data_IF_623460596982
#
_entry.id   IF_623460596982
#
_cell.length_a   1.000
_cell.length_b   1.000
_cell.length_c   1.000
_cell.angle_alpha   90.00
_cell.angle_beta   90.00
_cell.angle_gamma   90.00
#
_symmetry.space_group_name_H-M   'P 1'
#
loop_
_entity.id
_entity.type
_entity.pdbx_description
1 polymer ?
#
# COMPACT_ATOMS: atom_id res chain seq x y z
N UNK A 1 -11.50 14.46 -19.97
CA UNK A 1 -10.79 13.60 -19.75
C UNK A 1 -9.42 13.65 -19.86
N UNK A 2 -8.61 13.68 -18.38
CA UNK A 2 -7.62 13.55 -18.67
C UNK A 2 -6.66 12.29 -19.73
N UNK A 3 -5.52 12.89 -20.08
CA UNK A 3 -4.78 11.78 -20.67
C UNK A 3 -3.73 11.28 -20.21
N UNK A 4 -3.34 9.92 -20.04
CA UNK A 4 -2.55 9.20 -19.06
C UNK A 4 -1.05 9.84 -19.97
N UNK A 5 -0.30 10.60 -18.58
CA UNK A 5 1.18 11.36 -18.42
C UNK A 5 2.45 9.91 -18.92
N UNK A 6 2.08 8.87 -18.98
CA UNK A 6 2.91 7.81 -19.63
C UNK A 6 2.33 7.03 -21.00
N UNK A 7 1.46 6.73 -21.25
CA UNK A 7 0.82 6.15 -22.43
C UNK A 7 -0.02 7.04 -22.95
N UNK A 8 -0.34 8.40 -22.54
CA UNK A 8 -0.98 9.25 -23.46
C UNK A 8 -2.64 8.96 -24.02
N UNK A 9 -2.76 7.69 -23.71
CA UNK A 9 -4.41 7.39 -23.79
C UNK A 9 -5.02 8.03 -22.69
N UNK A 10 -6.48 8.27 -22.62
CA UNK A 10 -7.30 8.82 -22.54
C UNK A 10 -8.18 8.05 -21.21
N UNK A 11 -7.33 7.24 -20.69
CA UNK A 11 -7.47 6.07 -20.16
C UNK A 11 -7.12 6.23 -18.11
N UNK A 12 -6.77 7.79 -18.43
CA UNK A 12 -6.13 8.22 -16.91
C UNK A 12 -7.37 8.31 -16.08
N UNK A 13 -7.28 6.80 -14.74
CA UNK A 13 -8.18 7.31 -13.54
C UNK A 13 -7.40 8.01 -12.75
N UNK A 14 -8.55 8.04 -11.82
CA UNK A 14 -8.01 8.86 -10.29
C UNK A 14 -6.76 8.42 -9.59
N UNK A 15 -6.73 7.62 -9.59
CA UNK A 15 -5.23 6.82 -8.75
C UNK A 15 -3.84 6.14 -9.98
N UNK A 16 -4.90 5.41 -11.07
CA UNK A 16 -4.04 4.85 -11.92
C UNK A 16 -4.79 5.22 -13.29
N UNK A 17 -4.03 4.74 -14.29
CA UNK A 17 -4.16 4.59 -15.59
C UNK A 17 -4.57 3.06 -16.24
N UNK A 18 -5.86 2.82 -16.20
CA UNK A 18 -6.63 1.77 -16.51
C UNK A 18 -5.68 0.63 -17.85
N UNK A 19 -5.09 1.70 -18.88
CA UNK A 19 -4.52 1.74 -20.02
C UNK A 19 -3.45 0.53 -19.16
N UNK A 20 -2.33 1.58 -19.46
CA UNK A 20 -0.78 1.32 -18.97
C UNK A 20 -0.63 0.45 -17.32
N UNK A 21 -1.56 0.57 -16.63
CA UNK A 21 -1.57 0.24 -15.34
C UNK A 21 -1.12 1.02 -14.24
N UNK A 22 0.27 1.99 -14.69
CA UNK A 22 0.66 2.81 -14.46
C UNK A 22 0.15 3.77 -12.85
N UNK A 23 0.32 3.85 -11.47
CA UNK A 23 0.42 4.44 -10.48
C UNK A 23 0.31 5.36 -10.14
N UNK A 24 -0.22 6.65 -10.11
CA UNK A 24 -0.07 8.08 -9.97
C UNK A 24 0.05 8.20 -8.22
N UNK A 25 -0.97 7.69 -7.91
CA UNK A 25 -1.34 7.69 -6.26
C UNK A 25 -1.85 6.95 -5.68
N UNK A 26 -1.49 6.23 -4.36
CA UNK A 26 -1.29 5.08 -3.18
C UNK A 26 -3.30 5.08 -3.71
N UNK A 27 -3.58 4.16 -4.00
CA UNK A 27 -5.39 4.02 -3.57
C UNK A 27 -5.76 3.22 -2.33
N UNK A 28 -4.88 2.83 -1.81
CA UNK A 28 -5.28 2.69 -0.11
C UNK A 28 -5.92 4.22 0.80
N UNK A 29 -7.02 3.86 1.10
CA UNK A 29 -7.99 4.67 1.53
C UNK A 29 -7.14 6.20 2.16
N UNK A 30 -6.21 5.57 3.32
CA UNK A 30 -5.60 5.91 4.29
C UNK A 30 -4.05 6.91 3.98
N UNK A 31 -3.58 6.31 3.01
CA UNK A 31 -2.38 6.72 2.50
C UNK A 31 -2.43 7.51 1.39
N UNK A 32 -2.80 7.29 0.04
CA UNK A 32 -3.19 8.58 -0.75
C UNK A 32 -1.73 8.95 -1.53
N UNK A 33 -0.48 8.72 -1.05
CA UNK A 33 1.00 8.62 -1.39
C UNK A 33 1.23 9.06 -2.98
N UNK A 34 1.62 9.97 -3.51
CA UNK A 34 2.05 10.32 -4.93
C UNK A 34 3.22 9.31 -4.95
N UNK A 35 2.83 8.29 -6.04
CA UNK A 35 3.83 8.13 -6.97
C UNK A 35 4.81 7.91 -7.88
N UNK A 36 6.24 8.91 -7.59
CA UNK A 36 6.75 9.11 -8.80
C UNK A 36 7.36 8.61 -9.70
N UNK A 37 7.78 6.82 -9.35
CA UNK A 37 8.04 5.88 -9.81
C UNK A 37 7.46 5.42 -11.26
N UNK A 38 7.44 5.23 -12.47
CA UNK A 38 5.95 5.11 -13.59
C UNK A 38 6.05 3.15 -13.15
N UNK A 39 7.42 3.06 -12.71
CA UNK A 39 7.13 1.32 -12.89
C UNK A 39 7.44 0.85 -11.18
N UNK A 40 6.64 1.56 -10.33
CA UNK A 40 6.43 1.65 -8.76
C UNK A 40 6.42 0.18 -9.04
N UNK A 41 6.13 -1.31 -8.25
CA UNK A 41 5.46 -2.50 -8.02
C UNK A 41 4.52 -2.51 -7.11
N UNK A 42 4.96 -1.49 -5.94
CA UNK A 42 4.46 -1.36 -4.69
C UNK A 42 4.59 0.13 -3.59
N UNK A 43 3.52 0.55 -2.60
CA UNK A 43 4.02 1.99 -2.47
C UNK A 43 4.87 2.19 -1.94
N UNK A 44 5.77 2.62 -1.82
CA UNK A 44 6.91 3.49 -0.93
C UNK A 44 6.21 3.96 0.01
N UNK A 45 5.56 3.93 0.78
CA UNK A 45 4.89 4.31 1.97
C UNK A 45 4.34 3.36 2.80
N UNK A 46 3.00 2.86 2.49
CA UNK A 46 2.56 1.74 2.75
C UNK A 46 2.74 0.13 2.70
N UNK A 47 3.45 -0.04 1.22
CA UNK A 47 4.43 -0.94 1.04
C UNK A 47 2.79 -1.68 0.21
N UNK A 48 1.95 -1.38 -0.08
CA UNK A 48 0.89 -1.63 -0.98
C UNK A 48 1.56 -2.40 -2.48
N UNK A 49 0.95 -3.83 -2.67
CA UNK A 49 1.50 -4.35 -4.07
C UNK A 49 0.24 -4.13 -4.52
N UNK A 50 0.50 -3.14 -5.97
CA UNK A 50 -0.34 -2.31 -7.12
C UNK A 50 -0.64 -3.41 -7.87
N UNK A 51 0.00 -4.26 -8.00
CA UNK A 51 -0.83 -5.00 -9.07
C UNK A 51 -1.61 -6.13 -9.12
N UNK A 52 -1.55 -6.47 -7.55
CA UNK A 52 -2.52 -7.56 -6.58
C UNK A 52 -4.12 -6.47 -6.36
N UNK A 53 -3.62 -5.19 -6.52
CA UNK A 53 -4.73 -4.09 -5.92
C UNK A 53 -5.43 -3.75 -7.22
N UNK A 54 -5.15 -3.99 -8.23
CA UNK A 54 -5.94 -3.24 -9.35
C UNK A 54 -6.01 -4.39 -10.24
N UNK A 55 -5.48 -5.93 -10.33
CA UNK A 55 -5.92 -7.02 -10.85
C UNK A 55 -6.54 -7.99 -10.06
N UNK A 56 -6.88 -8.11 -8.82
CA UNK A 56 -7.65 -8.88 -7.81
C UNK A 56 -8.28 -7.66 -6.80
N UNK A 57 -8.46 -6.32 -6.53
CA UNK A 57 -8.79 -5.55 -5.88
C UNK A 57 -8.42 -6.33 -4.01
N UNK A 58 -7.17 -6.82 -4.08
CA UNK A 58 -6.67 -7.61 -3.02
C UNK A 58 -5.23 -6.87 -2.31
N UNK A 59 -5.31 -5.91 -1.10
CA UNK A 59 -4.57 -5.27 -0.52
C UNK A 59 -3.30 -6.25 0.43
N UNK A 60 -2.71 -6.41 -0.69
CA UNK A 60 -1.34 -7.42 0.16
C UNK A 60 -0.02 -6.27 0.21
N UNK A 61 0.89 -6.91 0.85
CA UNK A 61 2.64 -6.49 1.71
C UNK A 61 3.57 -7.11 1.62
N UNK A 62 4.59 -7.07 1.58
CA UNK A 62 5.64 -7.81 2.13
C UNK A 62 5.61 -7.49 3.64
N UNK A 63 5.86 -8.79 4.24
CA UNK A 63 6.08 -9.00 5.75
C UNK A 63 7.50 -8.17 6.03
N UNK A 64 8.02 -7.54 7.60
CA UNK A 64 8.95 -6.76 7.53
C UNK A 64 9.44 -7.86 8.03
N UNK A 65 9.31 -8.47 8.29
CA UNK A 65 10.63 -10.08 9.18
C UNK A 65 10.19 -11.06 8.49
N UNK A 66 9.22 -11.55 7.42
CA UNK A 66 10.26 -12.74 6.97
C UNK A 66 9.72 -12.75 4.97
N UNK A 67 9.47 -11.51 4.74
CA UNK A 67 9.52 -11.11 3.51
C UNK A 67 8.41 -11.91 2.60
N UNK A 68 7.19 -12.23 3.43
CA UNK A 68 6.56 -13.11 2.56
C UNK A 68 5.67 -12.05 2.08
N UNK A 69 4.41 -12.41 1.36
CA UNK A 69 3.35 -11.85 0.96
C UNK A 69 1.79 -12.11 1.86
N UNK A 70 1.41 -11.01 2.50
CA UNK A 70 0.80 -10.73 3.30
C UNK A 70 -0.61 -9.59 3.06
N UNK A 71 -1.52 -9.99 3.81
CA UNK A 71 -2.65 -8.90 3.95
C UNK A 71 -2.52 -7.72 4.91
N UNK A 72 -3.02 -6.54 4.73
CA UNK A 72 -2.88 -5.28 4.97
C UNK A 72 -3.23 -5.19 5.82
N UNK A 73 -4.86 -6.04 6.00
CA UNK A 73 -5.49 -6.11 6.95
C UNK A 73 -5.53 -7.08 8.46
N UNK A 74 -4.02 -7.80 8.21
CA UNK A 74 -3.34 -8.70 9.05
C UNK A 74 -3.06 -8.53 10.35
N UNK A 75 -3.45 -8.23 11.46
CA UNK A 75 -2.52 -8.01 12.35
C UNK A 75 -1.37 -8.97 12.51
N UNK A 76 -1.29 -9.93 12.32
CA UNK A 76 -0.22 -10.87 12.44
C UNK A 76 0.21 -11.45 11.27
N UNK A 77 1.69 -11.55 10.78
CA UNK A 77 1.71 -12.39 9.86
C UNK A 77 1.34 -13.77 9.65
N UNK A 78 0.43 -14.30 8.61
CA UNK A 78 0.63 -15.51 8.34
C UNK A 78 1.38 -16.74 8.57
N UNK A 79 2.41 -16.48 7.95
CA UNK A 79 3.58 -17.19 7.96
C UNK A 79 4.41 -17.25 9.14
N UNK A 80 5.04 -15.81 9.72
CA UNK A 80 5.57 -15.90 10.75
C UNK A 80 5.53 -15.80 12.47
N UNK A 81 4.02 -15.35 12.26
CA UNK A 81 3.18 -14.89 13.23
C UNK A 81 3.73 -13.60 14.19
N UNK A 82 4.69 -12.62 13.24
CA UNK A 82 5.10 -11.70 13.61
C UNK A 82 3.74 -10.85 13.44
N UNK A 83 3.74 -10.29 15.07
CA UNK A 83 2.60 -9.05 15.37
C UNK A 83 3.07 -8.22 14.97
N UNK A 84 2.45 -6.92 13.72
CA UNK A 84 3.16 -5.76 13.55
C UNK A 84 2.39 -4.93 14.80
N UNK A 85 3.64 -3.89 15.40
CA UNK A 85 3.50 -2.84 16.67
C UNK A 85 3.95 -1.59 15.69
N UNK A 86 3.59 -0.39 16.63
CA UNK A 86 3.91 0.80 16.35
C UNK A 86 5.57 0.95 16.95
N UNK A 87 6.67 1.08 15.76
CA UNK A 87 8.21 1.10 16.26
C UNK A 87 7.98 2.30 17.03
N UNK A 88 7.63 3.56 17.53
CA UNK A 88 8.07 4.33 18.64
C UNK A 88 7.24 3.67 20.63
N UNK A 89 5.97 3.13 20.21
CA UNK A 89 5.28 2.75 21.49
C UNK A 89 5.47 1.03 21.89
N UNK A 90 5.78 0.32 20.66
CA UNK A 90 5.78 -1.47 19.92
C UNK A 90 4.16 -1.31 20.93
N UNK A 91 3.39 -0.41 20.33
CA UNK A 91 1.97 -1.52 20.56
C UNK A 91 1.58 -1.93 19.57
N UNK A 92 0.95 -3.38 20.15
CA UNK A 92 0.57 -4.20 18.51
C UNK A 92 -1.01 -3.20 18.24
N UNK A 93 -0.51 -3.23 16.81
CA UNK A 93 -1.45 -2.23 16.02
C UNK A 93 -2.40 -3.21 15.22
N UNK A 94 -4.18 -3.34 15.40
CA UNK A 94 -5.23 -3.77 15.62
C UNK A 94 -5.52 -4.45 13.55
N UNK A 95 -4.85 -3.15 12.90
CA UNK A 95 -4.77 -3.54 11.78
C UNK A 95 -3.63 -2.72 11.22
N UNK A 96 -2.44 -3.33 10.12
CA UNK A 96 -1.57 -2.40 9.45
C UNK A 96 -2.01 -1.42 8.13
N UNK A 97 -3.58 -1.43 7.93
CA UNK A 97 -4.04 -0.41 7.34
C UNK A 97 -4.30 1.01 7.81
N UNK A 98 -3.98 0.97 9.69
CA UNK A 98 -3.74 2.02 10.37
C UNK A 98 -2.49 2.56 9.60
N UNK A 99 -2.50 4.02 9.71
CA UNK A 99 -1.10 4.40 9.46
C UNK A 99 -0.60 5.30 10.44
N UNK A 100 -1.58 5.76 11.39
CA UNK A 100 -1.13 6.23 12.46
C UNK A 100 -1.25 5.07 13.83
N UNK A 101 -0.52 5.52 14.75
CA UNK A 101 -0.42 4.60 15.85
C UNK A 101 -1.88 4.94 16.70
N UNK A 102 -2.80 4.09 17.51
CA UNK A 102 -4.01 4.98 18.22
C UNK A 102 -3.13 5.30 19.58
N UNK A 103 -2.61 4.73 20.21
CA UNK A 103 -1.65 4.84 21.30
C UNK A 103 -0.78 5.85 21.52
N UNK A 104 -0.04 6.35 20.51
CA UNK A 104 0.63 7.42 20.75
C UNK A 104 1.03 8.53 19.33
N UNK A 105 0.35 8.29 18.41
CA UNK A 105 0.01 9.13 17.30
C UNK A 105 1.19 9.33 15.96
N UNK A 106 2.22 8.25 16.12
CA UNK A 106 3.21 7.90 15.74
C UNK A 106 2.43 7.39 14.40
N UNK A 107 3.49 7.61 13.18
CA UNK A 107 3.09 7.48 11.77
C UNK A 107 3.62 6.30 11.85
N UNK A 108 2.74 5.29 11.25
CA UNK A 108 2.99 3.92 10.77
C UNK A 108 3.82 3.89 9.21
N UNK A 109 3.65 4.46 8.42
CA UNK A 109 4.42 4.51 7.05
C UNK A 109 5.40 3.45 7.57
#
# INVERSE_FOLDING_TARGET
>A
MDKCPVCKEEKKGKYWCSGCKTVFVCPQPNCGKEVRKRDAKECPECGLYFEDYIERRKMYRRCPKCKKKQGMSDPQCRYCRHWFSCPTCGHRVPSTSMLTCPRCATPLS
#
